data_IF_066861109590
#
_entry.id   IF_066861109590
#
_cell.length_a   1.000
_cell.length_b   1.000
_cell.length_c   1.000
_cell.angle_alpha   90.00
_cell.angle_beta   90.00
_cell.angle_gamma   90.00
#
_symmetry.space_group_name_H-M   'P 1'
#
loop_
_entity.id
_entity.type
_entity.pdbx_description
1 polymer ?
#
# COMPACT_ATOMS: atom_id res chain seq x y z
N UNK A 1 -7.45 22.91 -76.66
CA UNK A 1 -5.80 23.62 -76.98
C UNK A 1 -5.30 23.32 -75.32
N UNK A 2 -4.08 22.36 -75.93
CA UNK A 2 -3.47 21.57 -74.53
C UNK A 2 -2.23 22.50 -73.97
N UNK A 3 -2.18 22.16 -72.65
CA UNK A 3 -0.90 23.03 -71.92
C UNK A 3 -0.39 21.82 -71.33
N UNK A 4 0.58 21.00 -71.85
CA UNK A 4 1.50 19.97 -70.70
C UNK A 4 2.11 20.90 -70.13
N UNK A 5 2.15 20.41 -68.55
CA UNK A 5 3.15 21.04 -67.76
C UNK A 5 3.90 19.82 -67.33
N UNK A 6 5.23 19.81 -67.16
CA UNK A 6 6.42 18.92 -67.38
C UNK A 6 6.34 18.63 -65.61
N UNK A 7 6.84 17.59 -65.05
CA UNK A 7 7.33 17.39 -63.42
C UNK A 7 8.73 17.36 -63.81
N UNK A 8 9.70 17.71 -63.11
CA UNK A 8 11.06 17.35 -62.46
C UNK A 8 10.97 16.67 -61.33
N UNK A 9 11.69 15.94 -61.72
CA UNK A 9 11.44 14.49 -60.51
C UNK A 9 13.29 15.48 -59.73
N UNK A 10 13.44 15.87 -58.69
CA UNK A 10 14.63 15.73 -57.98
C UNK A 10 15.22 15.00 -56.87
N UNK A 11 15.46 13.46 -57.37
CA UNK A 11 16.33 12.62 -56.66
C UNK A 11 17.38 13.01 -55.61
N UNK A 12 16.62 13.27 -53.93
CA UNK A 12 17.93 13.15 -53.57
C UNK A 12 17.90 11.90 -52.68
N UNK A 13 18.83 11.72 -52.79
CA UNK A 13 19.37 10.40 -51.97
C UNK A 13 19.81 10.42 -50.72
N UNK A 14 18.81 10.13 -49.85
CA UNK A 14 18.87 9.67 -48.78
C UNK A 14 19.78 8.30 -48.19
N UNK A 15 21.19 8.24 -47.77
CA UNK A 15 22.06 7.26 -47.58
C UNK A 15 21.32 7.19 -46.18
N UNK A 16 20.22 5.74 -45.57
CA UNK A 16 20.01 5.11 -44.61
C UNK A 16 21.24 4.40 -43.76
N UNK A 17 21.89 5.16 -42.75
CA UNK A 17 22.34 4.19 -41.85
C UNK A 17 21.55 3.54 -40.98
N UNK A 18 22.04 2.36 -41.34
CA UNK A 18 21.44 1.20 -40.50
C UNK A 18 22.19 1.12 -39.26
N UNK A 19 21.82 1.50 -38.45
CA UNK A 19 22.24 1.60 -36.88
C UNK A 19 21.48 -0.31 -36.38
N UNK A 20 22.44 -1.06 -36.61
CA UNK A 20 22.01 -2.27 -35.71
C UNK A 20 21.95 -1.56 -33.75
N UNK A 21 20.56 -1.55 -33.62
CA UNK A 21 20.18 -2.04 -32.17
C UNK A 21 20.18 -3.35 -32.31
N UNK A 22 21.73 -3.25 -30.93
CA UNK A 22 21.72 -4.67 -30.13
C UNK A 22 20.59 -4.75 -29.71
N UNK A 23 19.92 -5.70 -29.50
CA UNK A 23 19.17 -6.12 -28.38
C UNK A 23 19.78 -7.05 -27.53
N UNK A 24 20.45 -6.25 -26.48
CA UNK A 24 21.10 -7.13 -25.28
C UNK A 24 19.81 -7.38 -24.73
N UNK A 25 19.89 -9.35 -24.83
CA UNK A 25 18.83 -9.60 -24.12
C UNK A 25 19.56 -9.91 -23.01
N UNK A 26 19.46 -8.78 -21.93
CA UNK A 26 20.35 -9.15 -20.41
C UNK A 26 18.97 -9.97 -20.21
N UNK A 27 19.47 -11.72 -19.96
CA UNK A 27 19.25 -13.13 -19.68
C UNK A 27 20.21 -12.59 -18.38
N UNK A 28 20.24 -11.44 -17.54
CA UNK A 28 20.46 -11.57 -16.56
C UNK A 28 20.01 -12.57 -15.12
N UNK A 29 19.88 -13.43 -15.10
CA UNK A 29 19.71 -14.58 -14.23
C UNK A 29 20.16 -14.13 -12.82
N UNK A 30 20.12 -12.83 -12.58
CA UNK A 30 20.02 -12.10 -10.89
C UNK A 30 19.99 -13.07 -10.46
N UNK A 31 20.36 -13.84 -9.80
CA UNK A 31 20.38 -14.68 -8.51
C UNK A 31 20.74 -13.44 -7.35
N UNK A 32 19.87 -12.13 -7.71
CA UNK A 32 20.24 -11.16 -6.50
C UNK A 32 19.75 -11.79 -4.65
N UNK A 33 20.82 -12.24 -4.35
CA UNK A 33 20.83 -12.55 -2.81
C UNK A 33 20.33 -11.07 -2.27
N UNK A 34 19.27 -10.69 -1.71
CA UNK A 34 18.27 -9.59 -1.32
C UNK A 34 19.91 -9.25 -0.05
N UNK A 35 20.84 -8.40 -0.10
CA UNK A 35 21.87 -8.02 0.88
C UNK A 35 20.91 -7.77 2.26
N UNK A 36 21.25 -8.00 3.48
CA UNK A 36 20.25 -7.69 4.32
C UNK A 36 20.59 -6.30 4.78
N UNK A 37 20.24 -5.23 3.75
CA UNK A 37 20.60 -3.89 4.14
C UNK A 37 19.89 -2.91 3.12
N UNK A 38 18.44 -2.21 3.31
CA UNK A 38 18.26 -1.35 2.90
C UNK A 38 17.47 -0.24 3.94
N UNK A 39 16.96 -0.97 4.84
CA UNK A 39 15.88 -0.07 6.03
C UNK A 39 16.08 -0.79 7.03
N UNK A 40 17.19 -0.31 8.05
CA UNK A 40 17.80 -0.82 9.04
C UNK A 40 16.49 -0.72 10.26
N UNK A 41 15.39 0.58 9.85
CA UNK A 41 14.55 0.47 11.14
C UNK A 41 13.01 0.17 10.64
N UNK A 42 12.89 -0.96 9.72
CA UNK A 42 11.53 -1.37 9.29
C UNK A 42 12.10 -2.69 10.15
N UNK A 43 10.39 -3.04 10.92
CA UNK A 43 10.06 -4.44 11.24
C UNK A 43 10.69 -5.43 10.65
N UNK A 44 11.04 -6.53 11.29
CA UNK A 44 11.54 -7.78 10.64
C UNK A 44 10.28 -8.71 10.59
N UNK A 45 10.62 -9.34 9.78
CA UNK A 45 9.20 -11.49 9.68
C UNK A 45 8.60 -11.69 10.57
N UNK A 46 9.54 -11.91 11.82
CA UNK A 46 8.64 -12.70 13.21
C UNK A 46 8.35 -11.08 13.77
N UNK A 47 8.50 -10.35 13.71
CA UNK A 47 8.04 -8.78 14.86
C UNK A 47 6.74 -8.41 13.76
N UNK A 48 6.68 -8.48 12.69
CA UNK A 48 5.31 -8.45 11.98
C UNK A 48 4.18 -9.18 11.95
N UNK A 49 4.46 -10.92 11.65
CA UNK A 49 3.99 -11.74 12.16
C UNK A 49 3.26 -11.93 13.52
N UNK A 50 4.40 -11.75 14.48
CA UNK A 50 3.54 -11.52 15.83
C UNK A 50 2.28 -10.55 16.55
N UNK A 51 3.00 -9.43 15.83
CA UNK A 51 1.81 -8.26 16.01
C UNK A 51 0.50 -8.63 15.47
N UNK A 52 0.83 -9.20 13.86
CA UNK A 52 -0.56 -9.40 13.47
C UNK A 52 -0.91 -10.21 13.63
N UNK A 53 -0.76 -11.57 14.88
CA UNK A 53 -1.71 -12.79 14.95
C UNK A 53 -2.09 -12.42 16.66
N UNK A 54 -1.43 -11.06 17.05
CA UNK A 54 -1.55 -10.95 18.92
C UNK A 54 -2.99 -10.14 18.60
N UNK A 55 -3.36 -9.12 16.87
CA UNK A 55 -3.76 -7.98 17.13
C UNK A 55 -5.51 -8.72 16.42
N UNK A 56 -4.96 -9.64 15.61
CA UNK A 56 -6.28 -10.53 14.59
C UNK A 56 -7.08 -11.08 15.64
N UNK A 57 -5.76 -12.02 17.02
CA UNK A 57 -6.82 -12.60 17.83
C UNK A 57 -7.90 -11.64 19.18
N UNK A 58 -7.62 -10.78 18.55
CA UNK A 58 -8.80 -9.88 19.71
C UNK A 58 -10.31 -10.09 19.96
N UNK A 59 -10.69 -9.91 21.19
CA UNK A 59 -11.97 -10.38 21.66
C UNK A 59 -12.91 -9.55 20.54
N UNK A 60 -12.90 -8.30 20.26
CA UNK A 60 -13.72 -7.17 19.60
C UNK A 60 -13.64 -7.52 17.85
N UNK A 61 -12.60 -8.43 17.58
CA UNK A 61 -12.89 -8.85 16.27
C UNK A 61 -12.20 -7.78 15.21
N UNK A 62 -11.76 -7.04 15.79
CA UNK A 62 -10.92 -5.63 15.30
C UNK A 62 -12.68 -4.70 14.41
N UNK A 63 -13.72 -5.22 14.91
CA UNK A 63 -15.64 -4.43 14.07
C UNK A 63 -15.63 -5.13 13.05
N UNK A 64 -14.58 -6.16 12.47
CA UNK A 64 -14.99 -7.19 11.34
C UNK A 64 -15.69 -8.71 11.55
N UNK A 65 -15.32 -9.53 10.76
CA UNK A 65 -15.69 -11.17 10.90
C UNK A 65 -15.10 -11.72 11.66
N UNK A 66 -13.54 -11.26 12.18
CA UNK A 66 -12.72 -12.49 12.73
C UNK A 66 -11.74 -12.85 11.76
N UNK A 67 -11.62 -12.63 10.52
CA UNK A 67 -10.90 -13.45 9.60
C UNK A 67 -9.27 -13.69 9.93
N UNK A 68 -8.59 -14.48 9.19
CA UNK A 68 -7.26 -14.16 9.38
C UNK A 68 -6.70 -13.52 8.39
N UNK A 69 -5.43 -12.83 8.56
CA UNK A 69 -5.61 -11.82 7.87
C UNK A 69 -4.01 -11.98 7.40
N UNK A 70 -3.51 -11.25 5.55
CA UNK A 70 -2.53 -10.90 5.04
C UNK A 70 -1.72 -9.43 5.97
N UNK A 71 -0.38 -9.23 5.51
CA UNK A 71 -0.01 -7.94 5.98
C UNK A 71 1.35 -8.02 5.13
N UNK A 72 1.86 -6.87 4.99
CA UNK A 72 2.79 -6.52 3.85
C UNK A 72 3.46 -4.95 4.02
N UNK A 73 5.08 -5.45 4.54
CA UNK A 73 5.67 -4.15 4.59
C UNK A 73 6.44 -3.94 3.45
N UNK A 74 5.92 -2.83 3.11
CA UNK A 74 7.42 -2.21 1.78
C UNK A 74 8.26 -0.97 2.54
N UNK A 75 9.55 -0.93 2.01
CA UNK A 75 10.18 0.14 2.62
C UNK A 75 9.95 1.65 1.26
N UNK A 76 10.36 2.65 2.22
CA UNK A 76 10.38 4.11 1.34
C UNK A 76 10.58 3.88 -0.39
N UNK A 77 10.99 3.25 -1.23
CA UNK A 77 11.10 2.84 -1.92
C UNK A 77 9.88 2.06 -2.48
N UNK A 78 9.14 1.11 -2.30
CA UNK A 78 7.91 0.64 -2.60
C UNK A 78 8.50 -1.16 -2.72
N UNK A 79 10.01 -1.45 -1.87
CA UNK A 79 10.13 -2.77 -2.66
C UNK A 79 9.49 -3.34 -1.30
N UNK A 80 8.77 -4.63 -1.22
CA UNK A 80 8.64 -5.46 -0.35
C UNK A 80 10.07 -6.31 0.46
N UNK A 81 9.51 -6.03 1.76
CA UNK A 81 10.31 -6.41 2.89
C UNK A 81 10.28 -7.93 3.85
N UNK A 82 8.57 -7.57 4.16
CA UNK A 82 8.23 -8.29 4.42
C UNK A 82 6.48 -8.92 4.02
N UNK A 83 6.24 -10.46 4.13
CA UNK A 83 4.69 -10.28 3.67
C UNK A 83 4.30 -11.92 4.70
N UNK A 84 3.71 -12.15 5.55
CA UNK A 84 3.02 -12.44 6.60
C UNK A 84 1.70 -13.02 6.45
N UNK A 85 1.31 -13.65 7.34
CA UNK A 85 -0.37 -14.22 7.19
C UNK A 85 -0.50 -14.48 8.68
N UNK A 86 -1.66 -14.58 9.49
CA UNK A 86 -2.28 -14.31 10.59
C UNK A 86 -2.49 -15.81 11.20
N UNK A 87 -3.04 -16.68 10.16
CA UNK A 87 -3.42 -18.41 9.93
C UNK A 87 -2.06 -18.99 10.07
N UNK A 88 -2.41 -20.43 10.19
CA UNK A 88 -1.69 -21.44 10.34
C UNK A 88 -1.32 -21.73 8.53
N UNK A 89 -1.88 -21.57 7.96
CA UNK A 89 -1.19 -21.83 6.18
C UNK A 89 -1.84 -20.55 5.15
N UNK A 90 -1.47 -20.46 4.27
CA UNK A 90 -1.85 -19.84 2.61
C UNK A 90 -3.54 -19.28 2.72
N UNK A 91 -3.63 -20.94 2.99
CA UNK A 91 -5.26 -20.72 2.44
C UNK A 91 -6.76 -20.15 3.52
N UNK A 92 -5.91 -20.17 4.74
CA UNK A 92 -6.76 -19.70 6.23
C UNK A 92 -7.31 -18.32 6.13
N UNK A 93 -6.94 -17.83 5.30
CA UNK A 93 -6.82 -16.18 5.03
C UNK A 93 -7.64 -16.23 3.17
N UNK A 94 -8.03 -14.84 3.21
CA UNK A 94 -8.29 -14.63 1.68
C UNK A 94 -6.93 -14.99 0.81
N UNK A 95 -6.97 -15.45 -0.24
CA UNK A 95 -5.70 -15.95 -1.00
C UNK A 95 -5.78 -14.04 -1.42
N UNK A 96 -6.30 -13.69 -2.56
CA UNK A 96 -6.39 -12.19 -3.17
C UNK A 96 -5.83 -11.25 -2.14
N UNK A 97 -6.28 -11.43 -0.73
CA UNK A 97 -5.51 -10.50 0.26
C UNK A 97 -4.08 -10.28 0.15
N UNK A 98 -3.69 -11.13 -0.01
CA UNK A 98 -1.50 -11.57 -0.16
C UNK A 98 -1.37 -10.26 -1.05
N UNK A 99 -2.05 -10.27 -2.08
CA UNK A 99 -1.27 -9.07 -3.31
C UNK A 99 -1.98 -7.28 -2.79
N UNK A 100 -3.76 -7.40 -2.19
CA UNK A 100 -4.12 -6.71 -1.57
C UNK A 100 -3.30 -5.94 -0.74
N UNK A 101 -2.74 -6.72 0.31
CA UNK A 101 -2.14 -6.10 1.52
C UNK A 101 -0.61 -5.40 0.74
N UNK A 102 0.18 -5.88 0.08
CA UNK A 102 1.17 -5.55 -1.01
C UNK A 102 0.80 -4.61 -1.90
N UNK A 103 -0.42 -3.57 -2.16
CA UNK A 103 -0.81 -2.55 -2.81
C UNK A 103 -1.34 -1.50 -1.84
N UNK A 104 -2.36 -2.03 -0.97
CA UNK A 104 -2.45 -1.17 0.18
C UNK A 104 -0.93 -0.50 0.92
N UNK A 105 -0.25 -1.47 1.18
CA UNK A 105 0.87 -0.74 1.70
C UNK A 105 2.15 0.04 0.81
N UNK A 106 1.76 -0.34 -0.95
CA UNK A 106 2.89 0.54 -1.79
C UNK A 106 1.68 1.91 -1.85
N UNK A 107 0.51 1.94 -1.87
CA UNK A 107 -0.33 3.30 -1.59
C UNK A 107 -0.13 3.92 -0.32
N UNK A 108 -0.34 3.60 0.36
CA UNK A 108 -0.15 4.95 1.83
C UNK A 108 1.68 4.96 1.87
N UNK A 109 2.93 3.85 1.43
CA UNK A 109 4.04 4.50 1.10
C UNK A 109 4.40 5.51 0.28
N UNK A 110 3.32 5.28 -1.22
CA UNK A 110 3.53 6.58 -1.92
C UNK A 110 3.04 7.94 -2.04
N UNK A 111 1.60 7.93 -0.58
CA UNK A 111 1.16 8.94 -0.69
C UNK A 111 1.10 9.75 0.68
N UNK A 112 2.45 9.43 1.58
CA UNK A 112 2.30 9.24 2.58
C UNK A 112 3.72 10.49 2.57
N UNK A 113 4.05 11.75 3.15
CA UNK A 113 5.44 11.99 3.80
C UNK A 113 5.50 12.54 5.11
N UNK A 114 7.03 13.15 5.04
CA UNK A 114 7.14 13.11 6.60
C UNK A 114 6.45 14.52 7.60
N UNK A 115 5.63 15.14 6.24
CA UNK A 115 4.52 16.52 6.90
C UNK A 115 3.46 16.13 7.04
N UNK A 116 2.96 14.91 5.92
CA UNK A 116 1.65 14.50 5.82
C UNK A 116 1.16 12.56 5.47
N UNK A 117 0.15 12.06 6.64
CA UNK A 117 0.20 11.07 6.63
C UNK A 117 -1.39 10.68 5.84
N UNK A 118 -1.48 9.82 4.98
CA UNK A 118 -2.49 9.47 4.61
C UNK A 118 -2.65 7.97 4.67
N UNK A 119 -3.52 7.74 5.20
CA UNK A 119 -4.26 6.14 5.24
C UNK A 119 -4.86 5.56 3.58
N UNK A 120 -4.85 4.27 3.47
CA UNK A 120 -5.91 3.80 2.45
C UNK A 120 -7.32 3.97 2.35
N UNK A 121 -7.57 4.30 3.72
CA UNK A 121 -9.02 4.76 4.29
C UNK A 121 -9.53 6.18 3.51
N UNK A 122 -8.42 6.76 3.91
CA UNK A 122 -8.40 8.60 3.27
C UNK A 122 -8.85 8.65 1.97
N UNK A 123 -8.28 7.72 1.28
CA UNK A 123 -8.85 7.74 -0.33
C UNK A 123 -9.93 7.71 -0.63
N UNK A 124 -10.51 7.13 -0.03
CA UNK A 124 -12.03 6.09 -0.76
C UNK A 124 -12.71 7.04 -1.43
N UNK A 125 -13.28 8.57 -0.35
CA UNK A 125 -13.67 9.54 -0.94
C UNK A 125 -13.47 10.18 -2.26
N UNK A 126 -12.09 10.24 -1.98
CA UNK A 126 -11.54 11.26 -3.40
C UNK A 126 -11.48 10.41 -4.61
N UNK A 127 -11.24 9.13 -4.78
CA UNK A 127 -11.33 8.52 -5.85
C UNK A 127 -12.53 8.01 -6.44
N UNK A 128 -13.85 8.19 -6.25
CA UNK A 128 -15.50 7.65 -6.24
C UNK A 128 -15.53 9.23 -7.61
N UNK A 129 -16.68 8.75 -8.34
CA UNK A 129 -16.88 9.49 -9.10
C UNK A 129 -16.82 10.75 -9.01
N UNK A 130 -16.41 11.92 -9.28
CA UNK A 130 -16.67 13.46 -9.26
C UNK A 130 -15.49 13.88 -8.08
N UNK A 131 -14.15 12.70 -7.55
CA UNK A 131 -14.08 13.08 -6.43
C UNK A 131 -12.26 13.95 -7.58
N UNK A 132 -11.37 14.23 -6.93
CA UNK A 132 -10.09 14.80 -7.51
C UNK A 132 -9.06 13.62 -7.38
N UNK A 133 -9.24 12.68 -7.11
CA UNK A 133 -8.66 11.67 -7.78
C UNK A 133 -8.80 10.15 -8.40
N UNK A 134 -10.40 10.68 -9.04
CA UNK A 134 -11.18 9.57 -9.79
C UNK A 134 -9.89 9.07 -10.85
N UNK A 135 -9.65 7.55 -11.06
CA UNK A 135 -8.87 6.68 -12.16
C UNK A 135 -7.94 6.84 -11.22
N UNK A 136 -7.51 7.22 -9.86
CA UNK A 136 -6.14 6.89 -9.70
C UNK A 136 -5.69 5.28 -10.02
N UNK A 137 -6.35 4.11 -8.98
CA UNK A 137 -6.52 3.23 -9.00
C UNK A 137 -5.97 2.58 -10.67
N UNK A 138 -7.01 2.98 -11.69
CA UNK A 138 -6.70 2.57 -12.92
C UNK A 138 -5.61 2.80 -13.49
N UNK A 139 -4.51 3.92 -13.41
CA UNK A 139 -3.84 4.31 -13.86
C UNK A 139 -2.37 4.17 -13.06
N UNK A 140 -2.49 3.14 -12.17
CA UNK A 140 -1.31 2.67 -11.24
C UNK A 140 -1.37 1.31 -11.07
N UNK A 141 -1.21 0.20 -12.48
CA UNK A 141 -1.60 -1.47 -12.11
C UNK A 141 -0.20 -1.66 -11.44
N UNK A 142 -0.94 -3.14 -10.75
CA UNK A 142 0.08 -3.83 -10.53
C UNK A 142 0.90 -4.76 -11.32
N UNK A 143 2.58 -4.94 -11.09
CA UNK A 143 2.98 -5.82 -11.62
C UNK A 143 2.84 -7.06 -11.25
N UNK A 144 2.51 -7.91 -12.48
CA UNK A 144 1.34 -8.97 -11.84
C UNK A 144 2.71 -10.22 -12.09
N UNK A 145 3.70 -9.86 -12.61
CA UNK A 145 4.91 -10.65 -12.57
C UNK A 145 5.54 -10.75 -11.05
N UNK A 146 5.54 -9.99 -10.67
CA UNK A 146 6.05 -9.57 -9.23
C UNK A 146 5.07 -10.05 -7.81
N UNK A 147 3.29 -10.09 -8.37
CA UNK A 147 2.66 -10.07 -7.92
C UNK A 147 2.15 -11.95 -7.74
N UNK A 148 2.48 -12.06 -8.46
CA UNK A 148 1.27 -13.65 -9.06
C UNK A 148 2.37 -14.80 -9.21
N UNK A 149 4.22 -14.48 -9.23
CA UNK A 149 4.46 -15.19 -9.24
C UNK A 149 5.23 -16.11 -8.39
N UNK A 150 6.35 -17.23 -8.18
CA UNK A 150 6.63 -18.11 -7.32
C UNK A 150 5.55 -19.16 -7.07
N UNK A 151 6.48 -19.94 -5.86
CA UNK A 151 5.22 -21.13 -5.49
C UNK A 151 4.66 -20.51 -4.69
N UNK A 152 3.49 -21.01 -4.19
CA UNK A 152 2.15 -20.74 -3.14
C UNK A 152 2.44 -21.69 -1.88
N UNK A 153 3.25 -22.36 -1.73
CA UNK A 153 4.11 -22.99 -0.68
C UNK A 153 4.98 -21.86 0.04
N UNK A 154 5.65 -20.58 -0.60
CA UNK A 154 6.79 -20.13 -0.17
C UNK A 154 5.36 -18.41 0.24
N UNK A 155 4.20 -18.27 -0.28
CA UNK A 155 3.86 -17.43 0.08
C UNK A 155 3.65 -17.13 1.62
N UNK A 156 4.10 -15.76 1.83
CA UNK A 156 3.62 -15.30 3.49
C UNK A 156 4.58 -16.01 4.29
N UNK A 157 5.78 -16.26 3.87
CA UNK A 157 7.16 -16.63 4.11
C UNK A 157 8.16 -15.67 3.95
N UNK A 158 9.67 -16.37 4.80
CA UNK A 158 10.31 -15.47 4.93
C UNK A 158 11.58 -15.63 3.10
N UNK A 159 11.08 -16.99 2.22
CA UNK A 159 10.93 -17.24 1.35
C UNK A 159 9.73 -16.70 -0.26
N UNK A 160 9.18 -15.71 0.17
CA UNK A 160 8.07 -15.06 -0.28
C UNK A 160 8.47 -14.73 -1.77
N UNK A 161 7.53 -14.51 -2.75
CA UNK A 161 8.58 -14.17 -4.20
C UNK A 161 8.43 -12.97 -4.19
N UNK A 162 7.75 -12.07 -3.74
CA UNK A 162 7.25 -10.49 -3.48
C UNK A 162 8.43 -10.00 -3.08
N UNK A 163 9.14 -10.63 -1.94
CA UNK A 163 10.46 -9.69 -1.42
C UNK A 163 11.36 -9.63 -2.48
N UNK A 164 11.98 -7.98 -2.04
CA UNK A 164 12.98 -7.69 -2.87
C UNK A 164 12.00 -6.99 -4.35
N UNK A 165 11.02 -7.18 -4.23
CA UNK A 165 10.24 -6.74 -5.64
C UNK A 165 9.29 -5.35 -5.21
N UNK A 166 9.23 -4.39 -6.33
CA UNK A 166 7.98 -3.38 -6.05
C UNK A 166 6.85 -3.94 -7.03
N UNK A 167 5.64 -4.30 -5.91
CA UNK A 167 4.41 -4.63 -6.79
C UNK A 167 3.82 -3.55 -7.34
N UNK A 168 3.61 -2.31 -6.87
CA UNK A 168 3.12 -1.43 -7.62
C UNK A 168 1.41 -1.31 -7.46
N UNK A 169 0.71 -0.77 -7.96
CA UNK A 169 -0.69 -0.94 -7.64
C UNK A 169 -1.09 0.11 -6.52
N UNK A 170 -2.60 0.24 -6.89
CA UNK A 170 -3.16 1.11 -6.12
C UNK A 170 -4.56 0.97 -5.36
N UNK A 171 -4.21 0.77 -3.83
CA UNK A 171 -5.78 0.14 -3.44
C UNK A 171 -6.01 1.11 -2.66
N UNK A 172 -7.37 1.51 -2.54
CA UNK A 172 -7.89 3.02 -1.83
C UNK A 172 -8.71 2.47 -0.54
N UNK A 173 -9.00 1.77 0.34
CA UNK A 173 -10.12 1.00 0.98
C UNK A 173 -9.11 0.61 2.60
N UNK A 174 -9.50 0.70 3.63
CA UNK A 174 -8.77 0.55 4.77
C UNK A 174 -7.85 -0.23 4.61
N UNK A 175 -6.66 -0.01 5.65
CA UNK A 175 -5.57 -1.34 5.96
C UNK A 175 -4.16 -0.77 5.20
N UNK A 176 -4.09 0.05 5.01
CA UNK A 176 -2.67 0.88 4.53
C UNK A 176 -2.34 2.11 5.24
N UNK A 177 -1.27 2.08 5.85
CA UNK A 177 -0.30 2.97 7.21
C UNK A 177 0.52 3.04 6.48
N UNK A 178 1.22 4.34 6.39
CA UNK A 178 2.74 4.51 6.74
C UNK A 178 3.08 4.45 7.65
N UNK A 179 4.27 4.06 7.69
CA UNK A 179 5.42 3.67 8.83
C UNK A 179 6.33 5.11 9.29
N UNK A 180 6.40 5.41 10.42
CA UNK A 180 7.26 6.52 10.74
C UNK A 180 7.76 6.22 11.97
N UNK A 181 8.66 6.47 12.06
CA UNK A 181 9.98 6.20 13.02
C UNK A 181 10.05 7.70 14.28
N UNK A 182 10.60 7.87 15.17
CA UNK A 182 9.91 8.49 16.15
C UNK A 182 10.89 9.70 15.91
N UNK A 183 11.50 10.09 14.83
CA UNK A 183 11.45 11.68 14.38
C UNK A 183 10.61 12.18 13.07
N UNK A 184 9.64 10.94 13.37
CA UNK A 184 8.33 11.62 12.10
C UNK A 184 8.93 11.10 10.68
N UNK A 185 9.85 10.54 10.43
CA UNK A 185 9.93 10.44 9.32
C UNK A 185 9.67 9.18 8.62
N UNK A 186 8.81 9.15 7.46
CA UNK A 186 8.46 7.97 6.68
C UNK A 186 9.52 6.87 6.30
N UNK A 187 9.42 6.10 6.88
CA UNK A 187 10.45 4.89 6.41
C UNK A 187 9.92 3.93 5.50
N UNK A 188 8.89 3.98 5.71
CA UNK A 188 7.78 2.92 4.31
C UNK A 188 6.60 2.99 4.92
N UNK A 189 5.68 1.57 4.65
CA UNK A 189 4.44 1.53 5.01
C UNK A 189 3.92 -0.20 4.91
N UNK A 190 3.27 -0.28 5.74
CA UNK A 190 2.29 -1.53 5.96
C UNK A 190 1.30 -1.44 5.13
N UNK A 191 0.23 -2.63 4.93
CA UNK A 191 -1.06 -3.23 4.15
C UNK A 191 -0.95 -4.10 4.72
N UNK A 192 -2.60 -4.33 5.21
CA UNK A 192 -3.52 -5.27 5.64
C UNK A 192 -4.47 -5.62 5.37
N UNK A 193 -4.87 -7.06 5.10
CA UNK A 193 -6.00 -7.53 4.50
C UNK A 193 -6.76 -8.82 4.46
N UNK A 194 -7.88 -8.86 4.73
CA UNK A 194 -8.32 -10.29 4.73
C UNK A 194 -10.06 -9.99 5.69
N UNK A 195 -10.22 -9.22 5.90
CA UNK A 195 -11.64 -9.13 6.15
C UNK A 195 -12.38 -7.49 5.84
N UNK A 196 -13.52 -7.13 6.58
CA UNK A 196 -13.71 -6.30 6.10
C UNK A 196 -12.88 -4.95 5.88
N UNK A 197 -12.87 -3.86 5.28
CA UNK A 197 -12.18 -2.47 4.96
C UNK A 197 -11.83 -2.24 6.18
N UNK A 198 -13.07 -1.59 7.09
CA UNK A 198 -12.77 -1.22 8.32
C UNK A 198 -11.98 -1.80 9.06
N UNK A 199 -11.90 -3.01 9.27
CA UNK A 199 -11.15 -3.88 10.15
C UNK A 199 -9.69 -4.33 9.63
N UNK A 200 -9.47 -3.77 8.39
CA UNK A 200 -8.27 -4.00 7.66
C UNK A 200 -7.58 -2.45 8.64
N UNK A 201 -8.38 -1.64 8.49
CA UNK A 201 -7.98 -0.14 8.62
C UNK A 201 -7.51 -0.62 10.59
N UNK A 202 -8.31 -1.29 11.13
CA UNK A 202 -8.25 -1.07 13.15
C UNK A 202 -6.77 -2.07 13.16
N UNK A 203 -6.76 -3.18 12.36
CA UNK A 203 -5.86 -4.32 12.22
C UNK A 203 -4.32 -3.63 12.22
N UNK A 204 -4.76 -3.24 10.75
CA UNK A 204 -3.28 -2.16 10.50
C UNK A 204 -2.77 -0.81 11.28
N UNK A 205 -3.77 -0.25 12.19
CA UNK A 205 -2.97 0.87 12.99
C UNK A 205 -2.75 0.30 14.95
N UNK A 206 -3.97 -0.66 15.01
CA UNK A 206 -2.98 -1.53 16.10
C UNK A 206 -1.31 -1.76 15.71
N UNK A 207 -1.23 -3.25 14.86
CA UNK A 207 -0.45 -3.48 14.44
C UNK A 207 0.75 -2.33 14.41
N UNK A 208 0.65 -1.22 13.78
CA UNK A 208 2.02 -0.25 13.53
C UNK A 208 1.85 0.39 15.11
N UNK A 209 1.09 0.53 15.86
CA UNK A 209 1.09 0.70 17.12
C UNK A 209 1.90 -0.18 18.02
N UNK A 210 1.69 -1.31 17.88
CA UNK A 210 2.16 -2.17 18.61
C UNK A 210 3.67 -2.50 18.09
N UNK A 211 3.77 -2.25 17.08
CA UNK A 211 5.43 -2.25 16.31
C UNK A 211 6.12 -0.85 16.77
N UNK A 212 5.43 -0.04 17.45
CA UNK A 212 6.15 1.57 17.32
C UNK A 212 6.58 2.52 16.83
N UNK A 213 5.70 2.47 15.56
CA UNK A 213 5.95 3.34 14.18
C UNK A 213 5.01 3.95 13.74
N UNK A 214 4.37 4.32 14.61
CA UNK A 214 3.23 5.40 14.62
C UNK A 214 3.24 7.14 15.35
N UNK A 215 4.60 7.33 14.95
CA UNK A 215 4.71 8.41 15.03
C UNK A 215 4.46 10.03 14.34
N UNK A 216 3.10 9.37 13.78
CA UNK A 216 2.92 10.26 12.81
C UNK A 216 2.47 12.10 13.05
N UNK A 217 3.51 12.86 12.42
CA UNK A 217 3.23 13.93 12.39
C UNK A 217 1.74 14.65 12.18
N UNK A 218 1.46 14.61 11.09
CA UNK A 218 -0.02 15.04 10.62
C UNK A 218 -0.81 14.51 9.31
N UNK A 219 -2.22 14.50 9.49
CA UNK A 219 -3.08 13.81 8.50
C UNK A 219 -4.48 14.39 8.54
N UNK A 220 -4.77 13.92 7.51
CA UNK A 220 -6.33 14.20 7.55
C UNK A 220 -7.60 13.50 7.81
N UNK A 221 -7.62 13.15 9.24
CA UNK A 221 -8.96 12.95 10.29
C UNK A 221 -8.81 14.47 10.97
N UNK A 222 -10.47 14.91 10.81
CA UNK A 222 -10.56 16.36 11.23
C UNK A 222 -10.63 16.10 12.98
N UNK A 223 -10.93 14.90 13.70
CA UNK A 223 -10.55 14.56 14.79
C UNK A 223 -9.51 14.58 15.39
N UNK A 224 -8.53 13.53 14.89
CA UNK A 224 -7.23 13.41 15.36
C UNK A 224 -6.22 14.15 15.32
N UNK A 225 -5.96 14.61 13.88
CA UNK A 225 -5.15 15.30 12.82
C UNK A 225 -4.10 14.04 12.22
N UNK A 226 -4.24 12.87 12.22
CA UNK A 226 -3.62 11.95 12.03
C UNK A 226 -4.51 11.50 10.86
N UNK A 227 -4.16 9.83 10.16
CA UNK A 227 -4.43 8.98 9.48
C UNK A 227 -5.16 7.96 9.65
N UNK A 228 -6.53 8.50 10.43
CA UNK A 228 -7.28 7.60 11.05
C UNK A 228 -8.20 7.98 10.03
N UNK A 229 -8.97 6.45 9.78
CA UNK A 229 -9.98 6.30 9.23
C UNK A 229 -11.45 7.22 9.61
N UNK A 230 -11.91 7.66 8.44
CA UNK A 230 -12.86 9.04 8.70
C UNK A 230 -14.42 8.43 8.55
N UNK A 231 -15.17 8.44 9.35
CA UNK A 231 -16.53 8.16 9.31
C UNK A 231 -17.31 9.05 8.73
N UNK A 232 -17.49 9.98 7.63
CA UNK A 232 -18.36 11.16 7.86
C UNK A 232 -19.12 11.38 6.32
N UNK A 233 -19.18 9.85 5.78
CA UNK A 233 -19.47 9.95 4.46
C UNK A 233 -21.53 9.51 4.90
N UNK A 234 -22.49 10.78 4.28
CA UNK A 234 -23.69 11.03 4.72
C UNK A 234 -24.73 9.79 3.96
N UNK A 235 -26.04 10.13 4.04
CA UNK A 235 -26.80 9.71 3.30
C UNK A 235 -27.21 9.82 1.51
N UNK A 236 -26.02 10.89 1.32
CA UNK A 236 -26.44 11.28 -0.09
C UNK A 236 -24.75 10.65 -0.92
N UNK A 237 -23.94 9.66 0.16
CA UNK A 237 -22.85 9.37 -0.41
C UNK A 237 -21.57 10.38 -0.22
N UNK A 238 -21.59 11.72 0.42
CA UNK A 238 -20.83 12.68 0.27
C UNK A 238 -20.19 12.93 1.69
N UNK A 239 -18.69 12.98 1.54
CA UNK A 239 -17.95 13.07 2.56
C UNK A 239 -17.71 14.55 2.82
N UNK A 240 -17.86 15.41 4.45
CA UNK A 240 -17.95 16.41 4.64
C UNK A 240 -16.57 16.74 4.66
N UNK A 241 -15.59 16.38 4.91
CA UNK A 241 -13.96 16.39 4.94
C UNK A 241 -13.89 16.20 3.30
N UNK A 242 -13.81 14.93 2.74
CA UNK A 242 -13.38 15.16 1.62
C UNK A 242 -12.69 13.19 1.92
N UNK A 243 -12.41 12.96 2.81
CA UNK A 243 -11.38 12.11 3.25
C UNK A 243 -12.11 10.77 3.86
N UNK A 244 -13.69 10.40 3.64
CA UNK A 244 -14.18 9.82 4.48
C UNK A 244 -14.55 8.30 3.98
N UNK A 245 -14.68 7.20 4.45
CA UNK A 245 -14.46 5.60 4.23
C UNK A 245 -15.94 5.24 4.65
N UNK A 246 -16.50 4.82 3.94
CA UNK A 246 -17.87 4.36 4.63
C UNK A 246 -17.71 3.48 5.80
N UNK A 247 -19.11 3.13 6.13
CA UNK A 247 -19.00 2.17 7.84
C UNK A 247 -19.32 0.50 6.86
N UNK A 248 -18.69 -0.21 7.75
CA UNK A 248 -18.34 -1.59 6.88
C UNK A 248 -19.39 -2.78 7.82
N UNK A 249 -19.92 -3.74 7.32
CA UNK A 249 -20.75 -4.87 8.10
C UNK A 249 -19.46 -5.55 8.94
N UNK A 250 -19.61 -6.60 10.15
CA UNK A 250 -20.91 -6.66 10.05
C UNK A 250 -21.66 -5.77 11.20
N UNK A 251 -20.88 -5.26 11.93
CA UNK A 251 -22.09 -4.08 12.67
C UNK A 251 -21.33 -2.97 12.71
N UNK A 252 -21.66 -2.27 11.70
CA UNK A 252 -21.37 -0.67 11.18
C UNK A 252 -21.06 0.41 12.36
N UNK A 253 -22.13 0.12 13.64
CA UNK A 253 -21.46 0.63 14.66
C UNK A 253 -20.84 0.11 15.69
N UNK A 254 -20.29 -0.51 16.09
CA UNK A 254 -19.02 -1.86 16.66
C UNK A 254 -18.33 -0.86 15.87
N UNK A 255 -17.78 -0.91 14.51
CA UNK A 255 -16.40 -0.63 14.26
C UNK A 255 -16.49 0.66 13.62
N UNK A 256 -17.43 1.89 13.75
CA UNK A 256 -17.52 3.03 14.12
C UNK A 256 -16.80 3.85 15.64
N UNK A 257 -17.72 3.06 16.74
CA UNK A 257 -16.90 3.34 18.20
C UNK A 257 -15.59 2.56 18.21
N UNK A 258 -15.08 1.33 17.29
CA UNK A 258 -13.36 0.86 17.77
C UNK A 258 -12.73 1.87 17.02
N UNK A 259 -12.99 2.25 15.84
CA UNK A 259 -12.55 3.46 14.99
C UNK A 259 -12.01 4.54 15.31
N UNK A 260 -13.11 4.66 16.49
CA UNK A 260 -12.70 6.22 17.38
C UNK A 260 -11.54 6.40 18.67
N UNK A 261 -11.89 4.74 18.69
CA UNK A 261 -11.22 4.99 19.83
C UNK A 261 -9.61 4.15 19.95
N UNK A 262 -9.59 4.14 19.08
CA UNK A 262 -8.00 3.31 18.39
C UNK A 262 -6.88 4.41 19.31
N UNK A 263 -6.10 3.27 19.71
CA UNK A 263 -4.99 4.25 20.40
C UNK A 263 -4.19 5.24 20.06
N UNK A 264 -3.66 6.31 20.86
CA UNK A 264 -3.24 7.78 19.86
C UNK A 264 -2.25 7.41 19.81
N UNK A 265 -1.72 7.96 18.33
CA UNK A 265 -0.36 7.77 17.75
C UNK A 265 0.88 8.70 18.75
N UNK A 266 2.21 7.77 19.11
CA UNK A 266 2.82 8.65 19.88
C UNK A 266 3.70 9.62 19.31
N UNK A 267 3.88 10.68 20.16
CA UNK A 267 4.49 12.14 19.75
C UNK A 267 5.50 12.03 19.12
N UNK A 268 5.73 12.53 17.80
CA UNK A 268 7.30 12.76 17.43
C UNK A 268 8.15 13.68 18.37
N UNK A 269 9.46 12.74 18.32
CA UNK A 269 10.28 13.10 19.13
C UNK A 269 11.39 14.18 17.93
N UNK A 270 11.71 15.34 18.89
CA UNK A 270 12.83 16.13 17.92
C UNK A 270 13.76 15.58 18.16
N UNK A 271 14.30 15.66 16.69
CA UNK A 271 16.44 15.38 16.98
C UNK A 271 16.79 15.73 17.83
N UNK A 272 17.67 14.83 18.68
CA UNK A 272 18.61 14.80 19.87
C UNK A 272 19.53 16.29 18.90
N UNK A 273 19.70 17.33 20.30
CA UNK A 273 20.11 18.38 20.06
C UNK A 273 21.67 17.38 19.65
N UNK A 274 22.41 18.82 18.49
CA UNK A 274 23.39 18.40 17.99
C UNK A 274 24.29 19.18 18.74
#
# INVERSE_FOLDING_TARGET
>A
MGRRAAAVLLTCGLALGVGACSDDDDNGNGTGTVGPDASPNLPSFDQVKAALVAVQGLADNNGGFGLDMWATVVDRSGIVRVVAFSGENEGDQWPASRVISAQKANTANSLSLDGLALSTANLYSAVQPGGSLFGLQESNPVNTDAAYGGNAEDYGTTSDYMLGKRIGGVNVFGGGLALYDATGAVIGAIGVSGDASCADHVIAWRVRHALALDYVPAGVDPASGTDNIVFDIDGSGASASGWGHPLCPPDPAAVEAIGNALPTTDPVRPPPAT
#
